data_IF_853950704568
#
_entry.id   IF_853950704568
#
_cell.length_a   1.000
_cell.length_b   1.000
_cell.length_c   1.000
_cell.angle_alpha   90.00
_cell.angle_beta   90.00
_cell.angle_gamma   90.00
#
_symmetry.space_group_name_H-M   'P 1'
#
loop_
_entity.id
_entity.type
_entity.pdbx_description
1 polymer ?
#
# COMPACT_ATOMS: atom_id res chain seq x y z
N UNK A 1 15.67 12.91 -80.18
CA UNK A 1 16.04 13.36 -78.72
C UNK A 1 15.42 13.37 -77.74
N UNK A 2 15.13 12.39 -76.65
CA UNK A 2 14.10 12.20 -75.68
C UNK A 2 14.33 12.16 -74.20
N UNK A 3 14.61 13.42 -73.79
CA UNK A 3 15.42 13.20 -72.17
C UNK A 3 14.53 12.76 -71.61
N UNK A 4 14.79 12.03 -70.62
CA UNK A 4 14.11 11.44 -69.60
C UNK A 4 14.51 12.27 -68.24
N UNK A 5 13.82 12.97 -67.61
CA UNK A 5 14.11 13.71 -66.20
C UNK A 5 13.87 12.43 -65.39
N UNK A 6 14.87 11.73 -64.10
CA UNK A 6 14.66 10.93 -62.84
C UNK A 6 14.04 12.03 -62.17
N UNK A 7 13.02 11.63 -61.43
CA UNK A 7 12.55 12.57 -60.25
C UNK A 7 13.25 11.82 -59.18
N UNK A 8 13.45 12.66 -58.48
CA UNK A 8 14.03 12.06 -57.02
C UNK A 8 12.85 12.34 -56.15
N UNK A 9 12.81 10.88 -55.51
CA UNK A 9 11.32 10.48 -54.84
C UNK A 9 12.22 10.90 -53.23
N UNK A 10 12.01 12.18 -52.25
CA UNK A 10 12.56 12.31 -51.20
C UNK A 10 11.52 11.26 -50.42
N UNK A 11 12.13 9.96 -50.09
CA UNK A 11 11.50 9.35 -48.67
C UNK A 11 11.87 10.03 -47.88
N UNK A 12 10.70 10.72 -47.66
CA UNK A 12 10.18 11.55 -45.35
C UNK A 12 10.51 10.27 -44.64
N UNK A 13 11.87 10.48 -44.16
CA UNK A 13 11.84 9.61 -42.98
C UNK A 13 11.24 10.41 -41.74
N UNK A 14 9.98 9.57 -41.26
CA UNK A 14 9.01 9.64 -39.96
C UNK A 14 10.15 9.68 -39.08
N UNK A 15 10.80 10.63 -38.49
CA UNK A 15 11.16 10.63 -36.88
C UNK A 15 9.96 9.35 -35.74
N UNK A 16 10.28 8.56 -35.39
CA UNK A 16 9.62 7.81 -34.14
C UNK A 16 10.31 8.72 -32.90
N UNK A 17 9.52 9.68 -32.48
CA UNK A 17 10.04 11.20 -31.58
C UNK A 17 10.97 9.83 -30.42
N UNK A 18 12.37 10.85 -30.06
CA UNK A 18 13.18 10.14 -29.29
C UNK A 18 12.53 11.05 -27.88
N UNK A 19 11.86 11.47 -28.00
CA UNK A 19 11.14 12.19 -26.49
C UNK A 19 11.92 10.91 -25.27
N UNK A 20 12.00 12.20 -24.56
CA UNK A 20 12.38 11.29 -23.03
C UNK A 20 11.79 12.38 -22.18
N UNK A 21 11.64 11.63 -20.52
CA UNK A 21 11.04 12.67 -19.38
C UNK A 21 11.21 11.86 -18.07
N UNK A 22 11.23 12.26 -17.01
CA UNK A 22 11.23 11.85 -15.81
C UNK A 22 9.78 11.72 -15.11
N UNK A 23 9.93 9.91 -14.57
CA UNK A 23 9.30 9.87 -13.43
C UNK A 23 9.74 9.52 -12.40
N UNK A 24 9.11 10.16 -11.19
CA UNK A 24 9.21 10.00 -9.91
C UNK A 24 8.37 9.59 -8.74
N UNK A 25 8.75 8.63 -8.14
CA UNK A 25 7.39 8.11 -7.31
C UNK A 25 7.71 8.77 -5.68
N UNK A 26 6.14 8.66 -5.69
CA UNK A 26 6.38 9.58 -3.95
C UNK A 26 5.14 8.41 -2.97
N UNK A 27 5.38 8.85 -2.02
CA UNK A 27 4.48 8.13 -0.83
C UNK A 27 3.84 8.75 0.02
N UNK A 28 2.59 8.75 0.18
CA UNK A 28 1.90 9.86 1.40
C UNK A 28 0.48 8.27 2.03
N UNK A 29 1.06 8.68 3.31
CA UNK A 29 -0.83 7.85 3.85
C UNK A 29 -1.95 8.77 3.42
N UNK A 30 -3.10 8.03 4.05
CA UNK A 30 -4.24 8.94 3.66
C UNK A 30 -4.53 10.05 5.07
N UNK A 31 -5.22 10.33 5.00
CA UNK A 31 -6.04 11.68 5.78
C UNK A 31 -6.31 10.76 7.49
N UNK A 32 -6.91 9.78 7.34
CA UNK A 32 -7.66 8.44 8.56
C UNK A 32 -5.88 8.12 9.00
N UNK A 33 -4.79 8.20 8.35
CA UNK A 33 -3.64 7.83 8.86
C UNK A 33 -2.91 8.77 9.46
N UNK A 34 -2.87 9.86 8.61
CA UNK A 34 -1.89 11.73 9.18
C UNK A 34 -2.94 11.95 10.34
N UNK A 35 -4.30 11.73 10.62
CA UNK A 35 -4.87 12.55 11.45
C UNK A 35 -5.87 11.75 12.07
N UNK A 36 -6.87 10.82 12.17
CA UNK A 36 -8.08 10.29 12.94
C UNK A 36 -8.96 9.47 11.64
N UNK A 37 -9.72 8.65 11.84
CA UNK A 37 -10.80 7.97 11.37
C UNK A 37 -11.68 8.11 12.33
N UNK A 38 -12.89 9.21 11.98
CA UNK A 38 -13.40 9.36 13.03
C UNK A 38 -14.71 8.08 12.83
N UNK A 39 -15.45 8.69 14.44
CA UNK A 39 -16.77 7.41 14.70
C UNK A 39 -17.36 6.85 13.34
N UNK A 40 -18.16 8.11 13.02
CA UNK A 40 -18.91 8.25 11.85
C UNK A 40 -18.59 6.84 10.25
N UNK A 41 -17.27 7.26 10.75
CA UNK A 41 -16.73 6.03 9.31
C UNK A 41 -16.78 4.43 10.08
N UNK A 42 -16.97 4.39 11.18
CA UNK A 42 -17.30 3.12 12.19
C UNK A 42 -18.28 2.37 11.81
N UNK A 43 -19.15 1.01 11.80
CA UNK A 43 -19.78 1.06 12.03
C UNK A 43 -20.81 0.72 13.09
N UNK A 44 -19.60 0.71 14.58
CA UNK A 44 -19.58 0.64 15.63
C UNK A 44 -19.01 1.65 16.71
N UNK A 45 -18.68 2.83 15.86
CA UNK A 45 -18.43 3.80 16.37
C UNK A 45 -17.68 4.50 17.04
N UNK A 46 -16.24 3.87 16.79
CA UNK A 46 -15.06 3.85 17.31
C UNK A 46 -14.35 4.99 16.26
N UNK A 47 -13.65 5.67 17.35
CA UNK A 47 -12.36 6.92 16.44
C UNK A 47 -11.09 5.99 16.82
N UNK A 48 -10.39 6.30 16.05
CA UNK A 48 -8.62 5.44 15.56
C UNK A 48 -8.27 6.61 15.09
N UNK A 49 -7.04 6.80 15.92
CA UNK A 49 -6.14 7.48 15.98
C UNK A 49 -4.73 6.97 15.82
N UNK A 50 -3.71 6.75 14.55
CA UNK A 50 -2.27 6.31 14.67
C UNK A 50 -1.32 7.55 15.17
N UNK A 51 -0.17 6.65 15.97
CA UNK A 51 0.83 7.51 16.40
C UNK A 51 2.24 7.19 15.02
N UNK A 52 2.02 6.57 14.76
CA UNK A 52 2.81 5.82 13.83
C UNK A 52 2.46 4.63 12.94
N UNK A 53 3.10 4.74 11.56
CA UNK A 53 2.71 4.01 10.88
C UNK A 53 3.95 3.84 9.48
N UNK A 54 4.13 2.61 9.87
CA UNK A 54 5.55 2.72 9.08
C UNK A 54 5.90 1.44 7.95
N UNK A 55 5.88 2.27 6.64
CA UNK A 55 5.87 1.25 5.41
C UNK A 55 7.24 0.74 4.51
N UNK A 56 7.32 -0.44 4.72
CA UNK A 56 8.63 -0.99 4.07
C UNK A 56 8.45 -1.02 2.30
N UNK A 57 8.69 0.40 1.30
CA UNK A 57 8.85 0.23 -0.29
C UNK A 57 9.55 -0.20 -0.47
N UNK A 58 9.70 -0.46 -1.77
CA UNK A 58 10.87 -0.92 -2.54
C UNK A 58 10.08 -2.24 -3.94
N UNK A 59 11.34 -2.80 -4.47
CA UNK A 59 10.94 -3.22 -5.70
C UNK A 59 10.14 -2.43 -6.78
N UNK A 60 10.74 -1.68 -7.15
CA UNK A 60 10.27 -0.28 -8.48
C UNK A 60 10.34 -0.93 -9.67
N UNK A 61 9.21 -0.83 -10.51
CA UNK A 61 9.33 -1.32 -11.88
C UNK A 61 7.74 -0.34 -12.81
N UNK A 62 8.82 0.09 -13.90
CA UNK A 62 8.48 0.65 -14.67
C UNK A 62 8.59 -0.63 -16.06
N UNK A 63 7.40 -0.87 -16.98
CA UNK A 63 7.63 -1.82 -18.05
C UNK A 63 6.25 -1.73 -19.04
N UNK A 64 6.42 -2.27 -20.20
CA UNK A 64 5.22 -2.36 -21.69
C UNK A 64 4.16 -3.72 -20.73
N UNK A 65 4.41 -4.56 -20.08
CA UNK A 65 3.80 -5.85 -19.89
C UNK A 65 4.01 -7.15 -20.64
N UNK A 66 5.14 -6.81 -21.24
CA UNK A 66 6.14 -7.76 -22.19
C UNK A 66 7.28 -7.54 -22.21
N UNK A 67 8.28 -7.36 -23.02
CA UNK A 67 9.71 -7.32 -22.84
C UNK A 67 10.66 -6.28 -22.22
N UNK A 68 9.58 -5.02 -22.51
CA UNK A 68 10.36 -3.87 -22.24
C UNK A 68 10.06 -3.62 -20.71
N UNK A 69 11.72 -3.31 -19.94
CA UNK A 69 11.59 -2.52 -18.92
C UNK A 69 12.41 -0.78 -19.38
N UNK A 70 11.54 -0.05 -18.53
CA UNK A 70 11.94 1.29 -18.99
C UNK A 70 12.98 1.61 -17.90
N UNK A 71 12.32 1.22 -16.58
CA UNK A 71 13.38 1.20 -15.44
C UNK A 71 12.94 0.02 -14.14
N UNK A 72 13.52 -0.32 -13.31
CA UNK A 72 13.29 -0.52 -12.04
C UNK A 72 14.33 -0.35 -11.01
N UNK A 73 13.78 -0.22 -9.48
CA UNK A 73 14.69 -0.37 -8.37
C UNK A 73 14.10 -1.68 -7.92
N UNK A 74 15.73 -2.17 -6.99
CA UNK A 74 15.02 -3.46 -5.69
C UNK A 74 15.43 -2.69 -4.45
N UNK A 75 15.41 -1.39 -4.48
CA UNK A 75 15.81 -0.67 -3.39
C UNK A 75 14.55 -0.47 -2.33
N UNK A 76 15.00 -1.01 -1.23
CA UNK A 76 13.95 -1.11 -0.15
C UNK A 76 14.25 0.05 0.59
N UNK A 77 13.67 0.78 1.17
CA UNK A 77 13.02 2.02 2.54
C UNK A 77 11.73 1.81 2.69
N UNK A 78 11.96 2.63 4.43
CA UNK A 78 11.14 2.45 5.38
C UNK A 78 10.66 4.39 5.54
N UNK A 79 9.48 3.87 5.33
CA UNK A 79 8.81 5.48 5.61
C UNK A 79 7.62 5.36 6.57
N UNK A 80 7.54 6.23 7.33
CA UNK A 80 6.69 6.81 8.53
C UNK A 80 5.92 7.52 7.36
N UNK A 81 4.67 7.00 6.97
CA UNK A 81 3.64 7.71 6.74
C UNK A 81 1.92 8.04 7.29
N UNK A 82 2.24 8.58 8.80
CA UNK A 82 1.79 8.76 9.53
C UNK A 82 2.13 10.73 9.55
N UNK A 83 3.62 10.98 8.96
CA UNK A 83 4.44 12.44 8.73
C UNK A 83 3.78 12.96 7.18
N UNK A 84 3.24 13.99 7.01
CA UNK A 84 2.64 14.72 6.04
C UNK A 84 3.31 14.38 4.71
N UNK A 85 3.09 13.92 3.83
CA UNK A 85 3.14 13.51 2.69
C UNK A 85 3.30 14.70 1.94
N UNK A 86 3.14 14.07 0.32
CA UNK A 86 4.55 13.06 -0.26
C UNK A 86 5.76 13.24 0.41
N UNK A 87 6.36 12.44 0.35
CA UNK A 87 7.80 11.77 0.08
C UNK A 87 8.46 11.49 -1.30
N UNK A 88 9.36 11.42 -1.70
CA UNK A 88 10.06 10.94 -2.30
C UNK A 88 10.47 9.36 -2.07
N UNK A 89 10.29 8.43 -3.46
CA UNK A 89 10.26 7.08 -2.53
C UNK A 89 11.65 6.56 -3.89
N UNK A 90 11.77 7.41 -5.42
CA UNK A 90 12.67 7.14 -6.37
C UNK A 90 12.04 7.56 -6.97
N UNK A 91 13.50 7.84 -7.78
CA UNK A 91 13.00 9.37 -9.17
C UNK A 91 14.42 8.40 -10.72
N UNK A 92 13.36 8.34 -12.02
CA UNK A 92 14.06 7.61 -12.86
C UNK A 92 13.69 8.72 -13.76
N UNK A 93 14.85 8.83 -14.73
CA UNK A 93 15.07 10.07 -14.93
C UNK A 93 15.36 9.55 -16.94
N UNK A 94 15.36 10.39 -17.60
CA UNK A 94 15.36 9.88 -18.63
C UNK A 94 14.73 8.57 -19.92
N UNK A 95 13.51 8.28 -19.33
CA UNK A 95 12.69 7.09 -19.38
C UNK A 95 12.17 7.81 -21.24
N UNK A 96 11.92 6.55 -22.03
CA UNK A 96 11.30 6.95 -23.49
C UNK A 96 9.94 7.41 -23.04
N UNK A 97 9.21 8.34 -23.46
CA UNK A 97 8.10 9.14 -23.26
C UNK A 97 7.15 8.51 -24.27
N UNK A 98 5.98 7.96 -23.55
CA UNK A 98 5.05 6.28 -24.28
C UNK A 98 4.34 6.65 -23.03
N UNK A 99 3.12 5.65 -23.31
CA UNK A 99 2.58 5.29 -22.12
C UNK A 99 3.11 3.82 -21.85
N UNK A 100 3.37 3.31 -20.40
CA UNK A 100 4.03 2.13 -19.75
C UNK A 100 2.95 1.50 -19.25
N UNK A 101 2.22 0.33 -19.89
CA UNK A 101 0.86 -0.35 -19.48
C UNK A 101 1.18 -1.24 -18.18
N UNK A 102 2.53 -0.99 -17.52
CA UNK A 102 2.74 -1.66 -16.02
C UNK A 102 3.55 -0.67 -15.38
N UNK A 103 2.76 -1.25 -13.81
CA UNK A 103 4.05 -0.62 -12.97
C UNK A 103 3.46 -1.39 -11.63
N UNK A 104 4.84 -1.68 -10.99
CA UNK A 104 4.51 -2.13 -9.97
C UNK A 104 5.50 -1.81 -8.47
N UNK A 105 5.32 -2.46 -7.42
CA UNK A 105 5.94 -1.68 -6.28
C UNK A 105 5.43 -3.09 -5.11
N UNK A 106 6.36 -3.12 -4.31
CA UNK A 106 6.76 -4.28 -3.02
C UNK A 106 6.09 -3.51 -1.53
N UNK A 107 4.88 -3.83 -0.84
CA UNK A 107 5.33 -3.63 0.79
C UNK A 107 5.79 -4.81 1.34
N UNK A 108 7.05 -4.79 1.48
CA UNK A 108 7.52 -6.52 2.00
C UNK A 108 9.00 -5.78 3.27
N UNK A 109 8.64 -6.65 3.86
CA UNK A 109 9.99 -6.69 4.87
C UNK A 109 11.33 -6.66 4.45
N UNK A 110 12.38 -6.07 4.39
CA UNK A 110 13.95 -6.12 3.85
C UNK A 110 15.13 -5.94 4.97
N UNK A 111 15.76 -6.74 5.47
CA UNK A 111 16.98 -6.92 6.28
C UNK A 111 17.86 -6.02 5.80
N UNK A 112 17.74 -5.25 4.47
CA UNK A 112 18.63 -4.52 3.75
C UNK A 112 18.03 -3.20 3.58
N UNK A 113 16.65 -3.08 4.27
CA UNK A 113 15.95 -1.40 4.10
C UNK A 113 17.14 -0.57 4.50
N UNK A 114 16.74 0.60 3.73
CA UNK A 114 17.35 2.10 4.54
C UNK A 114 16.57 2.70 4.85
N UNK A 115 16.53 3.84 5.50
CA UNK A 115 15.41 5.00 5.96
C UNK A 115 15.32 5.82 4.58
N UNK A 116 13.95 5.89 4.42
CA UNK A 116 13.73 7.06 3.33
C UNK A 116 13.58 7.78 4.40
N UNK A 117 11.89 8.52 4.99
CA UNK A 117 12.07 9.61 6.24
C UNK A 117 11.48 8.92 7.61
N UNK A 118 11.42 8.04 7.82
CA UNK A 118 11.64 7.23 8.67
C UNK A 118 12.76 7.33 9.65
N UNK A 119 12.90 7.38 10.96
CA UNK A 119 13.86 7.07 11.61
C UNK A 119 14.38 6.17 12.08
N UNK A 120 16.13 6.38 12.50
CA UNK A 120 17.01 5.50 12.70
C UNK A 120 16.47 4.57 14.06
N UNK A 121 15.63 4.75 14.95
CA UNK A 121 14.90 3.62 15.43
C UNK A 121 13.47 3.01 15.04
N UNK A 122 13.06 3.94 14.33
CA UNK A 122 12.19 3.17 13.19
C UNK A 122 12.43 2.25 12.42
N UNK A 123 13.59 2.20 11.56
CA UNK A 123 14.32 1.11 10.55
C UNK A 123 14.35 0.16 11.44
N UNK A 124 15.55 0.35 13.00
CA UNK A 124 15.78 -0.80 13.52
C UNK A 124 14.62 -1.86 14.18
N UNK A 125 13.41 -1.08 14.48
CA UNK A 125 12.27 -1.85 14.63
C UNK A 125 11.61 -2.69 13.40
N UNK A 126 11.76 -2.07 12.30
CA UNK A 126 11.14 -3.21 11.14
C UNK A 126 11.86 -4.23 10.99
N UNK A 127 13.00 -3.77 11.11
CA UNK A 127 14.27 -4.97 10.79
C UNK A 127 14.01 -5.82 11.84
N UNK A 128 14.29 -5.27 13.54
CA UNK A 128 14.44 -6.10 14.06
C UNK A 128 13.36 -7.20 14.38
N UNK A 129 12.12 -7.06 13.60
CA UNK A 129 10.66 -7.44 13.74
C UNK A 129 10.44 -8.68 12.58
N UNK A 130 11.12 -8.18 11.47
CA UNK A 130 10.93 -8.61 9.87
C UNK A 130 9.54 -8.11 9.53
N UNK A 131 9.50 -7.00 9.72
CA UNK A 131 8.14 -6.78 9.27
C UNK A 131 7.84 -5.31 8.18
N UNK A 132 7.07 -5.78 7.48
CA UNK A 132 6.96 -5.12 5.92
C UNK A 132 6.28 -3.55 6.60
N UNK A 133 5.12 -4.04 7.60
CA UNK A 133 3.94 -2.70 8.07
C UNK A 133 4.19 -3.09 9.69
N UNK A 134 4.44 -1.94 10.21
CA UNK A 134 3.88 -1.60 11.60
C UNK A 134 3.65 -0.36 12.49
N UNK A 135 2.53 -0.62 13.02
CA UNK A 135 1.12 0.73 13.16
C UNK A 135 1.26 0.73 15.01
N UNK A 136 1.19 1.87 15.52
CA UNK A 136 0.79 2.24 16.63
C UNK A 136 0.02 3.31 16.48
N UNK A 137 -1.26 2.88 17.86
CA UNK A 137 -2.20 3.70 17.77
C UNK A 137 -3.06 3.38 18.49
N UNK A 138 -4.42 4.03 19.14
CA UNK A 138 -5.13 4.25 20.34
C UNK A 138 -6.69 4.30 19.31
N UNK A 139 -7.87 3.83 20.08
CA UNK A 139 -9.10 3.38 19.70
C UNK A 139 -9.42 3.87 20.92
N UNK A 140 -11.07 4.53 20.47
CA UNK A 140 -11.45 5.35 21.65
C UNK A 140 -13.31 5.10 21.25
N UNK A 141 -13.91 4.85 22.09
CA UNK A 141 -15.19 4.86 22.18
C UNK A 141 -16.09 5.21 23.62
N UNK A 142 -16.66 6.45 23.63
CA UNK A 142 -17.10 6.58 24.93
C UNK A 142 -16.22 6.86 26.27
N UNK A 143 -16.35 6.05 27.46
CA UNK A 143 -14.93 5.91 28.15
C UNK A 143 -13.57 4.86 27.82
N UNK A 144 -14.23 3.88 26.26
CA UNK A 144 -13.37 2.74 26.39
C UNK A 144 -12.40 3.25 25.57
N UNK A 145 -11.11 2.92 26.00
CA UNK A 145 -10.08 3.47 25.24
C UNK A 145 -8.80 2.03 25.02
N UNK A 146 -8.50 1.63 23.58
CA UNK A 146 -7.41 0.42 23.29
C UNK A 146 -6.55 1.13 22.96
N UNK A 147 -5.40 0.50 23.27
CA UNK A 147 -4.13 0.68 22.49
C UNK A 147 -3.95 -0.42 21.79
N UNK A 148 -2.95 0.11 20.34
CA UNK A 148 -2.65 -1.63 20.05
C UNK A 148 -1.50 -0.75 19.01
N UNK A 149 -0.57 -2.03 18.85
CA UNK A 149 0.77 -1.49 18.52
C UNK A 149 1.36 -3.11 17.94
N UNK A 150 1.11 -3.20 16.34
CA UNK A 150 1.14 -4.45 15.78
C UNK A 150 2.73 -4.27 14.26
N UNK A 151 3.52 -4.98 14.34
CA UNK A 151 4.28 -5.04 13.16
C UNK A 151 3.53 -6.82 12.57
N UNK A 152 3.45 -6.64 10.90
CA UNK A 152 2.91 -6.87 10.54
C UNK A 152 4.66 -7.46 9.07
N UNK A 153 4.66 -9.35 9.10
CA UNK A 153 5.56 -9.56 7.79
C UNK A 153 5.34 -10.06 6.84
N UNK A 154 4.21 -9.46 6.47
CA UNK A 154 3.92 -9.79 4.80
C UNK A 154 4.44 -9.49 3.87
N UNK A 155 4.56 -10.35 3.12
CA UNK A 155 5.30 -9.59 1.74
C UNK A 155 4.88 -9.75 0.51
N UNK A 156 4.18 -8.28 0.23
CA UNK A 156 2.80 -8.55 -0.77
C UNK A 156 3.32 -7.58 -1.90
N UNK A 157 3.34 -8.04 -3.06
CA UNK A 157 3.70 -7.93 -4.68
C UNK A 157 2.51 -6.94 -4.99
N UNK A 158 2.22 -5.53 -5.31
CA UNK A 158 1.18 -4.75 -5.90
C UNK A 158 1.39 -4.89 -7.29
N UNK A 159 1.48 -5.81 -8.11
CA UNK A 159 1.22 -5.82 -9.71
C UNK A 159 0.03 -4.74 -10.94
N UNK A 160 0.27 -5.29 -11.87
CA UNK A 160 -0.81 -4.12 -12.58
C UNK A 160 -1.72 -3.12 -12.22
N UNK A 161 -0.78 -1.89 -11.22
CA UNK A 161 -1.16 -1.10 -11.04
C UNK A 161 -2.12 0.13 -12.22
N UNK A 162 -3.41 0.24 -11.30
CA UNK A 162 -4.59 1.06 -12.29
C UNK A 162 -5.00 2.31 -11.62
N UNK A 163 -4.88 3.69 -12.37
CA UNK A 163 -5.15 4.62 -11.73
C UNK A 163 -6.91 5.18 -12.06
N UNK A 164 -7.83 5.27 -11.55
CA UNK A 164 -9.08 5.69 -11.73
C UNK A 164 -8.81 6.62 -13.36
N UNK A 165 -8.47 7.52 -13.14
CA UNK A 165 -8.15 8.51 -14.04
C UNK A 165 -7.61 8.48 -15.36
N UNK A 166 -6.39 7.63 -15.33
CA UNK A 166 -5.21 7.47 -16.32
C UNK A 166 -5.00 5.78 -16.95
N UNK A 167 -6.13 5.28 -16.07
CA UNK A 167 -6.43 4.01 -16.39
C UNK A 167 -4.65 3.20 -15.89
N UNK A 168 -4.63 1.66 -16.61
CA UNK A 168 -3.37 1.32 -16.50
C UNK A 168 -1.67 2.00 -16.54
N UNK A 169 -0.99 1.87 -15.43
CA UNK A 169 0.22 2.11 -15.27
C UNK A 169 0.55 3.79 -15.89
N UNK A 170 1.68 3.87 -16.56
CA UNK A 170 1.63 5.97 -16.52
C UNK A 170 2.15 6.43 -17.61
N UNK A 171 1.96 7.70 -17.95
CA UNK A 171 2.62 7.98 -19.34
C UNK A 171 3.58 8.54 -18.83
N UNK A 172 5.16 8.51 -19.25
CA UNK A 172 5.98 9.13 -19.50
C UNK A 172 5.95 10.59 -20.59
N UNK A 173 5.94 11.67 -20.05
CA UNK A 173 5.85 12.92 -21.25
C UNK A 173 7.30 12.75 -22.03
N UNK A 174 7.06 13.61 -22.98
CA UNK A 174 7.92 14.15 -23.64
C UNK A 174 8.87 15.64 -23.52
N UNK A 175 9.84 15.49 -22.66
CA UNK A 175 10.70 16.58 -21.58
C UNK A 175 9.31 16.92 -20.61
N UNK A 176 9.89 16.95 -18.87
CA UNK A 176 9.48 17.03 -18.29
C UNK A 176 9.48 16.20 -16.63
N UNK A 177 8.45 15.68 -15.76
CA UNK A 177 8.54 15.15 -15.34
C UNK A 177 6.63 14.90 -15.28
N UNK A 178 6.51 13.13 -14.64
CA UNK A 178 5.29 12.68 -14.11
C UNK A 178 5.40 12.43 -12.79
N UNK A 179 5.20 12.97 -12.07
CA UNK A 179 4.61 12.19 -10.51
C UNK A 179 3.54 11.49 -10.28
N UNK A 180 4.58 10.16 -9.91
CA UNK A 180 3.39 9.44 -9.14
C UNK A 180 3.21 8.91 -7.63
N UNK A 181 2.33 8.92 -7.32
CA UNK A 181 1.71 8.72 -6.01
C UNK A 181 1.25 7.26 -5.39
N UNK A 182 2.44 6.43 -4.57
CA UNK A 182 1.62 5.47 -3.91
C UNK A 182 1.17 5.69 -2.43
N UNK A 183 0.15 5.67 -2.64
CA UNK A 183 -0.99 5.81 -1.22
C UNK A 183 -1.33 4.98 -0.69
N UNK A 184 -1.15 4.96 0.76
CA UNK A 184 -1.45 4.39 1.79
C UNK A 184 -2.42 4.20 2.59
N UNK A 185 -3.44 3.49 2.49
CA UNK A 185 -4.55 3.15 3.33
C UNK A 185 -4.61 2.28 4.66
N UNK A 186 -4.98 2.98 5.43
CA UNK A 186 -4.81 2.80 7.25
C UNK A 186 -6.38 2.26 7.44
N UNK A 187 -7.24 2.25 6.95
CA UNK A 187 -9.00 2.42 7.18
C UNK A 187 -9.11 0.71 7.27
N UNK A 188 -8.05 0.15 5.64
CA UNK A 188 -8.50 -1.30 5.44
C UNK A 188 -7.91 -2.23 6.72
N UNK A 189 -7.25 -1.87 7.50
CA UNK A 189 -7.11 -2.68 8.57
C UNK A 189 -8.39 -3.01 9.84
N UNK A 190 -9.24 -2.18 9.32
CA UNK A 190 -10.47 -2.26 10.13
C UNK A 190 -11.67 -2.83 9.07
N UNK A 191 -11.63 -3.85 7.85
CA UNK A 191 -12.91 -3.85 7.59
C UNK A 191 -13.07 -4.98 8.30
N UNK A 192 -14.42 -4.91 7.69
CA UNK A 192 -14.86 -6.68 8.27
C UNK A 192 -15.50 -7.78 7.13
N UNK A 193 -14.61 -7.07 5.88
CA UNK A 193 -14.84 -8.32 5.02
C UNK A 193 -13.72 -7.90 3.69
N UNK A 194 -12.64 -9.21 3.67
CA UNK A 194 -11.34 -9.75 2.80
C UNK A 194 -11.89 -9.17 1.30
N UNK A 195 -12.80 -9.08 0.53
CA UNK A 195 -13.73 -9.40 -0.75
C UNK A 195 -13.95 -8.06 -1.63
N UNK A 196 -15.23 -8.30 -0.34
CA UNK A 196 -16.60 -6.83 -0.20
C UNK A 196 -15.96 -5.63 -0.60
N UNK A 197 -16.77 -5.06 -1.76
CA UNK A 197 -16.03 -3.96 -2.16
C UNK A 197 -16.97 -2.64 -1.51
N UNK A 198 -17.88 -3.40 -0.61
CA UNK A 198 -18.75 -2.85 0.38
C UNK A 198 -18.50 -3.36 1.86
N UNK A 199 -17.10 -3.47 1.88
CA UNK A 199 -17.04 -3.59 3.27
C UNK A 199 -16.87 -2.33 4.19
N UNK A 200 -16.91 -2.64 5.54
CA UNK A 200 -17.14 -1.86 6.32
C UNK A 200 -16.12 -1.57 7.85
N UNK A 201 -15.84 -0.59 8.37
CA UNK A 201 -15.36 -0.73 9.01
C UNK A 201 -15.85 -1.17 10.82
N UNK A 202 -15.43 -1.93 11.22
CA UNK A 202 -15.38 -2.21 12.59
C UNK A 202 -14.09 -2.69 13.79
N UNK A 203 -14.71 -1.84 14.94
CA UNK A 203 -13.40 -2.57 16.12
C UNK A 203 -13.92 -3.08 17.34
N UNK A 204 -15.23 -3.26 17.19
CA UNK A 204 -16.05 -3.64 18.89
C UNK A 204 -15.51 -5.18 19.12
N UNK A 205 -14.84 -6.11 18.14
CA UNK A 205 -14.00 -7.41 18.30
C UNK A 205 -12.81 -7.00 18.24
N UNK A 206 -12.50 -6.30 17.82
CA UNK A 206 -10.65 -6.04 18.27
C UNK A 206 -10.72 -5.92 19.71
N UNK A 207 -11.26 -4.72 20.21
CA UNK A 207 -11.49 -4.19 21.43
C UNK A 207 -12.01 -5.32 22.47
N UNK A 208 -12.84 -6.10 22.08
CA UNK A 208 -13.35 -7.30 22.50
C UNK A 208 -12.03 -8.14 23.05
N UNK A 209 -11.35 -8.48 22.21
CA UNK A 209 -10.19 -9.44 22.49
C UNK A 209 -9.41 -9.05 23.82
N UNK A 210 -9.05 -8.15 24.28
CA UNK A 210 -8.70 -7.65 25.30
C UNK A 210 -9.69 -8.00 26.66
N UNK A 211 -9.46 -8.95 27.07
CA UNK A 211 -10.74 -9.31 27.92
C UNK A 211 -9.85 -10.45 29.50
N UNK A 212 -10.80 -10.04 30.71
CA UNK A 212 -11.08 -10.93 31.67
C UNK A 212 -10.42 -12.21 31.45
N UNK A 213 -9.19 -13.27 32.21
CA UNK A 213 -9.07 -14.39 31.73
C UNK A 213 -8.10 -14.49 30.84
N UNK A 214 -8.01 -13.59 29.73
CA UNK A 214 -7.03 -13.09 28.87
C UNK A 214 -5.37 -13.58 28.80
N UNK A 215 -4.57 -13.26 27.39
CA UNK A 215 -3.34 -13.65 27.89
C UNK A 215 -2.60 -13.38 29.06
N UNK A 216 -3.20 -11.75 28.80
CA UNK A 216 -2.68 -10.52 29.71
C UNK A 216 -3.82 -10.10 30.77
N UNK A 217 -4.98 -10.39 30.73
CA UNK A 217 -5.87 -9.97 31.41
C UNK A 217 -6.42 -8.14 30.87
N UNK A 218 -7.53 -7.46 30.87
CA UNK A 218 -7.78 -6.13 30.63
C UNK A 218 -6.95 -5.28 30.93
N UNK A 219 -5.76 -5.00 29.99
CA UNK A 219 -5.06 -4.13 30.43
C UNK A 219 -5.37 -2.33 29.71
N UNK A 220 -6.14 -2.66 28.28
CA UNK A 220 -6.10 -1.48 27.55
C UNK A 220 -5.50 -1.65 26.62
N UNK A 221 -4.65 -2.91 25.81
CA UNK A 221 -3.77 -3.28 24.64
C UNK A 221 -4.46 -4.06 24.31
N UNK A 222 -4.52 -4.40 22.94
CA UNK A 222 -4.97 -5.14 21.50
C UNK A 222 -3.58 -5.49 21.30
N UNK A 223 -3.34 -6.43 21.50
CA UNK A 223 -2.05 -7.53 21.40
C UNK A 223 -2.27 -8.24 20.29
N UNK A 224 -1.28 -8.69 19.10
CA UNK A 224 -1.82 -10.04 18.07
C UNK A 224 -2.25 -11.02 18.83
N UNK A 225 -1.27 -11.86 19.91
CA UNK A 225 -1.80 -12.87 20.61
C UNK A 225 -2.99 -12.84 21.19
N UNK A 226 -3.86 -11.75 21.93
CA UNK A 226 -5.06 -11.99 21.95
C UNK A 226 -5.92 -12.09 20.99
N UNK A 227 -5.28 -11.54 19.16
CA UNK A 227 -6.66 -11.17 18.16
C UNK A 227 -6.27 -12.82 17.88
N UNK A 228 -5.79 -13.68 18.38
CA UNK A 228 -4.84 -15.14 18.21
C UNK A 228 -5.94 -16.05 18.46
N UNK A 229 -6.49 -15.60 19.78
CA UNK A 229 -7.71 -16.39 20.54
C UNK A 229 -8.97 -15.85 20.25
N UNK A 230 -8.92 -15.00 19.32
CA UNK A 230 -10.76 -14.96 19.01
C UNK A 230 -10.87 -15.66 17.65
N UNK A 231 -11.61 -16.87 17.44
CA UNK A 231 -12.05 -17.32 16.37
C UNK A 231 -13.18 -16.83 15.98
N UNK A 232 -12.86 -16.82 14.26
CA UNK A 232 -13.86 -15.91 13.59
C UNK A 232 -15.58 -16.65 14.28
N UNK A 233 -15.63 -17.73 14.01
CA UNK A 233 -16.82 -18.50 14.38
C UNK A 233 -17.78 -18.11 15.37
N UNK A 234 -17.03 -17.86 16.64
CA UNK A 234 -17.40 -17.54 18.02
C UNK A 234 -17.56 -15.80 17.81
N UNK A 235 -17.77 -15.13 16.96
CA UNK A 235 -18.60 -14.00 16.37
C UNK A 235 -19.92 -14.00 16.23
N UNK A 236 -20.45 -12.60 15.74
CA UNK A 236 -21.69 -12.98 15.00
C UNK A 236 -22.13 -13.16 13.66
N UNK A 237 -22.64 -14.22 13.09
CA UNK A 237 -22.44 -14.76 11.87
C UNK A 237 -22.53 -13.89 10.76
N UNK A 238 -21.83 -13.71 10.03
CA UNK A 238 -21.62 -12.77 8.77
C UNK A 238 -21.16 -11.46 8.69
N UNK A 239 -20.76 -11.56 9.72
CA UNK A 239 -19.98 -10.08 10.34
C UNK A 239 -18.42 -10.10 9.77
N UNK A 240 -17.96 -10.85 9.78
CA UNK A 240 -15.85 -11.13 9.23
C UNK A 240 -16.36 -11.55 8.19
N UNK A 241 -16.68 -11.41 6.65
CA UNK A 241 -16.80 -12.00 5.89
C UNK A 241 -15.02 -12.47 5.28
N UNK A 242 -14.35 -14.10 5.14
CA UNK A 242 -13.13 -14.51 4.60
C UNK A 242 -13.60 -14.06 3.04
N UNK A 243 -14.51 -14.65 2.47
CA UNK A 243 -14.46 -14.66 1.14
C UNK A 243 -14.00 -16.09 0.87
N UNK A 244 -12.86 -16.21 -0.19
CA UNK A 244 -12.36 -17.65 -0.49
C UNK A 244 -11.29 -18.18 0.26
N UNK A 245 -11.36 -17.07 1.41
CA UNK A 245 -9.42 -17.23 2.19
C UNK A 245 -10.10 -18.50 3.53
N UNK A 246 -9.71 -19.93 2.95
CA UNK A 246 -10.03 -20.58 3.70
C UNK A 246 -8.89 -21.12 5.14
N UNK A 247 -7.81 -20.58 4.44
CA UNK A 247 -6.63 -20.09 5.71
C UNK A 247 -6.71 -18.81 7.04
N UNK A 248 -7.77 -18.34 7.07
CA UNK A 248 -8.33 -16.86 7.85
C UNK A 248 -9.02 -18.06 9.12
N UNK A 249 -8.95 -17.65 10.41
CA UNK A 249 -9.55 -18.36 11.00
C UNK A 249 -9.85 -17.92 12.38
N UNK A 250 -9.00 -16.99 13.07
CA UNK A 250 -9.14 -15.97 13.90
C UNK A 250 -8.98 -14.84 13.65
N UNK A 251 -9.12 -13.46 14.23
CA UNK A 251 -9.27 -12.16 14.33
C UNK A 251 -7.26 -12.16 13.82
N UNK A 252 -6.66 -12.22 14.24
CA UNK A 252 -5.42 -11.88 14.07
C UNK A 252 -4.99 -12.26 12.64
N UNK A 253 -5.48 -13.87 11.71
CA UNK A 253 -5.28 -14.54 10.15
C UNK A 253 -6.00 -13.05 9.70
N UNK A 254 -7.58 -12.24 10.25
CA UNK A 254 -7.99 -11.62 9.57
C UNK A 254 -6.93 -10.29 9.26
N UNK A 255 -6.93 -9.53 10.10
CA UNK A 255 -5.94 -8.65 10.28
C UNK A 255 -4.72 -8.40 9.25
N UNK A 256 -3.85 -9.82 9.51
CA UNK A 256 -2.73 -9.94 8.35
C UNK A 256 -3.26 -10.39 6.90
N UNK A 257 -4.30 -10.46 6.93
CA UNK A 257 -4.79 -10.33 5.28
C UNK A 257 -5.40 -8.95 4.91
N UNK A 258 -5.97 -8.12 5.40
CA UNK A 258 -6.14 -7.05 5.15
C UNK A 258 -5.30 -6.27 5.48
N UNK A 259 -3.73 -5.92 5.95
CA UNK A 259 -2.32 -5.65 6.04
C UNK A 259 -2.24 -5.95 4.40
N UNK A 260 -2.29 -6.87 3.66
CA UNK A 260 -1.96 -7.25 2.11
C UNK A 260 -2.88 -5.89 0.91
N UNK A 261 -3.67 -5.00 1.93
CA UNK A 261 -4.92 -4.41 0.80
C UNK A 261 -4.63 -2.85 1.14
N UNK A 262 -3.44 -2.81 2.18
CA UNK A 262 -3.23 -1.39 2.17
C UNK A 262 -2.29 -0.44 1.05
N UNK A 263 -2.11 -0.48 0.17
CA UNK A 263 -1.24 -0.27 -1.04
C UNK A 263 -1.91 0.09 -2.34
N UNK A 264 -1.99 1.49 -2.70
CA UNK A 264 -3.04 2.05 -3.62
C UNK A 264 -1.81 2.71 -4.21
N UNK A 265 -2.73 2.98 -5.91
CA UNK A 265 -1.57 3.79 -6.49
C UNK A 265 -2.25 5.03 -7.37
N UNK A 266 -2.00 6.01 -7.09
CA UNK A 266 -2.62 7.70 -7.55
C UNK A 266 -3.59 8.37 -7.12
N UNK A 267 -3.96 7.86 -5.67
CA UNK A 267 -4.88 8.03 -4.73
C UNK A 267 -5.89 6.68 -4.40
N UNK A 268 -6.97 6.79 -4.77
CA UNK A 268 -7.92 5.20 -4.82
C UNK A 268 -7.42 4.24 -5.77
N UNK A 269 -6.48 4.65 -6.76
CA UNK A 269 -6.05 3.29 -7.97
C UNK A 269 -6.12 2.45 -7.25
N UNK A 270 -6.06 0.85 -8.04
CA UNK A 270 -5.81 -0.27 -7.32
C UNK A 270 -4.68 -0.83 -7.64
N UNK A 271 -4.26 -1.60 -7.19
CA UNK A 271 -3.00 -2.94 -8.08
C UNK A 271 -3.36 -3.93 -7.45
N UNK A 272 -3.15 -5.09 -8.03
CA UNK A 272 -3.09 -6.45 -8.13
C UNK A 272 -2.32 -6.75 -7.18
N UNK A 273 -2.69 -7.32 -5.55
CA UNK A 273 -1.83 -7.57 -4.74
C UNK A 273 -1.66 -8.92 -4.55
N UNK A 274 -0.47 -9.63 -4.67
CA UNK A 274 0.05 -10.83 -4.43
C UNK A 274 0.89 -11.21 -3.57
N UNK A 275 0.65 -12.80 -3.16
CA UNK A 275 1.96 -13.14 -1.83
C UNK A 275 2.63 -13.74 -2.43
N UNK A 276 4.33 -13.34 -1.83
CA UNK A 276 5.62 -14.02 -2.12
C UNK A 276 5.68 -14.51 -0.67
#
# INVERSE_FOLDING_TARGET
MKTWMLGAVVLGLTACGDGSGDVVFTAYGEDYIEQEIPASAFEDGWTVKFSKFLVTLGELKVSDGKSGVAASSSKARVYDVHRPGPVEVERFTGLSAQDWTEVSYAIAPSPDAAAGNATAEDLALLKAGGYAVYVDGTAVKGIDRKHFAWGFTQNTLYEHCESTDKGEGLTVPDGGEEMVQLTIHGDHLFFDDLQSPDAKMRFDALAAADVEGGLNGPNGEITMEELAQVDLTSLPPGTYGTGGAGNVRNLRDFVNALVRTLGHYQGEGECAPRTR
#
